data_IF_825172060109
#
_entry.id   IF_825172060109
#
_cell.length_a   1.000
_cell.length_b   1.000
_cell.length_c   1.000
_cell.angle_alpha   90.00
_cell.angle_beta   90.00
_cell.angle_gamma   90.00
#
_symmetry.space_group_name_H-M   'P 1'
#
loop_
_entity.id
_entity.type
_entity.pdbx_description
1 polymer ?
#
# COMPACT_ATOMS: atom_id res chain seq x y z
N UNK A 1 -20.17 -18.79 14.53
CA UNK A 1 -20.59 -17.77 13.47
C UNK A 1 -19.41 -16.61 13.19
N UNK A 2 -19.24 -17.01 11.77
CA UNK A 2 -18.09 -16.40 10.88
C UNK A 2 -17.79 -14.99 11.62
N UNK A 3 -16.61 -14.13 12.39
CA UNK A 3 -16.59 -12.89 12.71
C UNK A 3 -15.80 -12.22 11.47
N UNK A 4 -16.40 -11.01 10.66
CA UNK A 4 -15.71 -10.06 9.94
C UNK A 4 -15.60 -8.90 10.26
N UNK A 5 -14.04 -8.49 10.22
CA UNK A 5 -13.75 -7.66 9.99
C UNK A 5 -13.84 -6.63 8.94
N UNK A 6 -14.18 -6.01 8.61
CA UNK A 6 -14.18 -4.44 7.61
C UNK A 6 -13.22 -3.73 7.69
N UNK A 7 -12.44 -3.18 6.45
CA UNK A 7 -11.57 -2.43 6.41
C UNK A 7 -11.93 -1.68 4.67
N UNK A 8 -11.86 -0.24 4.72
CA UNK A 8 -12.20 0.14 3.75
C UNK A 8 -11.51 1.47 3.00
N UNK A 9 -10.94 1.43 1.82
CA UNK A 9 -10.51 3.02 0.91
C UNK A 9 -11.60 3.90 1.67
N UNK A 10 -11.22 5.12 2.81
CA UNK A 10 -11.59 5.84 2.88
C UNK A 10 -11.18 6.75 2.20
N UNK A 11 -9.94 7.03 1.37
CA UNK A 11 -9.77 8.49 0.61
C UNK A 11 -11.02 8.37 -0.26
N UNK A 12 -11.80 7.37 -1.06
CA UNK A 12 -13.06 7.33 -1.62
C UNK A 12 -14.21 8.39 -1.18
N UNK A 13 -14.28 8.57 0.53
CA UNK A 13 -14.92 9.10 1.14
C UNK A 13 -14.71 10.76 1.07
N UNK A 14 -13.67 11.09 1.51
CA UNK A 14 -12.87 12.46 1.28
C UNK A 14 -11.44 12.75 0.92
N UNK A 15 -11.00 13.70 0.67
CA UNK A 15 -9.62 13.81 0.50
C UNK A 15 -8.89 13.91 1.88
N UNK A 16 -9.38 14.55 2.88
CA UNK A 16 -8.75 14.97 3.88
C UNK A 16 -8.71 13.92 4.63
N UNK A 17 -7.53 13.83 5.43
CA UNK A 17 -7.22 12.41 6.19
C UNK A 17 -8.35 12.57 7.63
N UNK A 18 -8.65 13.05 8.19
CA UNK A 18 -9.68 13.55 9.50
C UNK A 18 -10.64 13.18 9.28
N UNK A 19 -11.40 13.62 8.20
CA UNK A 19 -12.66 13.67 7.99
C UNK A 19 -13.15 11.93 7.01
N UNK A 20 -11.63 10.91 6.76
CA UNK A 20 -11.80 10.01 6.42
C UNK A 20 -12.04 8.95 7.54
N UNK A 21 -11.28 9.40 8.77
CA UNK A 21 -11.47 8.94 9.92
C UNK A 21 -12.55 8.96 10.97
N UNK A 22 -13.17 10.06 11.10
CA UNK A 22 -14.30 10.61 11.11
C UNK A 22 -15.46 9.31 10.56
N UNK A 23 -15.56 9.38 9.00
CA UNK A 23 -16.22 8.54 8.69
C UNK A 23 -16.34 7.27 9.41
N UNK A 24 -14.91 6.32 9.11
CA UNK A 24 -14.89 5.16 9.98
C UNK A 24 -15.30 4.49 11.05
N UNK A 25 -14.91 5.70 12.06
CA UNK A 25 -15.69 5.74 13.43
C UNK A 25 -17.14 5.86 13.46
N UNK A 26 -17.74 6.71 12.86
CA UNK A 26 -19.27 6.97 12.55
C UNK A 26 -20.04 4.86 11.98
N UNK A 27 -19.09 4.74 11.38
CA UNK A 27 -19.42 3.30 10.13
C UNK A 27 -19.00 1.94 11.44
N UNK A 28 -18.13 2.31 12.64
CA UNK A 28 -18.03 1.08 13.03
C UNK A 28 -17.12 0.17 12.71
N UNK A 29 -16.04 1.27 11.58
CA UNK A 29 -14.77 0.38 11.12
C UNK A 29 -13.68 0.58 11.44
N UNK A 30 -13.06 -0.03 12.06
CA UNK A 30 -11.94 -0.28 13.19
C UNK A 30 -10.51 -0.10 12.12
N UNK A 31 -10.41 -0.89 11.03
CA UNK A 31 -9.71 -0.87 10.15
C UNK A 31 -9.63 -0.17 8.38
N UNK A 32 -8.53 0.54 8.34
CA UNK A 32 -8.33 1.38 7.01
C UNK A 32 -7.51 0.48 6.14
N UNK A 33 -7.43 0.67 4.97
CA UNK A 33 -6.63 0.17 3.81
C UNK A 33 -6.28 1.74 3.13
N UNK A 34 -4.91 2.13 4.25
CA UNK A 34 -4.42 3.27 3.38
C UNK A 34 -3.70 3.30 2.24
N UNK A 35 -4.45 4.66 1.34
CA UNK A 35 -4.29 4.81 0.31
C UNK A 35 -3.74 6.45 0.16
N UNK A 36 -4.62 7.32 0.09
CA UNK A 36 -4.95 8.74 0.29
C UNK A 36 -4.90 9.13 1.63
N UNK A 37 -3.89 10.03 1.51
CA UNK A 37 -3.90 11.08 2.60
C UNK A 37 -3.86 12.62 2.14
N UNK A 38 -4.88 13.76 2.51
CA UNK A 38 -4.96 14.74 2.61
C UNK A 38 -4.47 15.14 0.84
N UNK A 39 -5.29 14.16 0.00
CA UNK A 39 -5.31 14.50 -1.55
C UNK A 39 -3.85 14.27 -1.99
N UNK A 40 -2.83 13.50 -1.46
CA UNK A 40 -1.36 12.93 -1.76
C UNK A 40 -1.66 11.28 -1.42
N UNK A 41 -0.71 10.34 -2.46
CA UNK A 41 -0.69 9.45 -2.22
C UNK A 41 0.04 9.60 -1.02
N UNK A 42 -0.49 8.35 -0.03
CA UNK A 42 0.98 7.96 1.38
C UNK A 42 2.46 8.28 1.15
N UNK A 43 2.73 7.69 -0.05
CA UNK A 43 4.05 7.34 -0.25
C UNK A 43 4.90 8.98 -0.61
N UNK A 44 4.23 9.88 -1.23
CA UNK A 44 4.52 11.33 -1.17
C UNK A 44 4.52 12.23 -0.15
N UNK A 45 4.45 11.48 1.56
CA UNK A 45 4.17 12.09 2.51
C UNK A 45 5.99 12.36 3.21
N UNK A 46 6.02 13.27 3.59
CA UNK A 46 7.39 13.54 4.14
C UNK A 46 7.34 12.35 5.67
N UNK A 47 9.01 12.22 6.57
CA UNK A 47 8.87 11.73 7.72
C UNK A 47 7.92 12.26 8.69
N UNK A 48 7.81 13.48 8.68
CA UNK A 48 7.05 13.99 9.63
C UNK A 48 5.21 13.81 9.43
N UNK A 49 4.81 13.77 7.65
CA UNK A 49 4.00 13.86 7.79
C UNK A 49 3.01 12.38 8.02
N UNK A 50 4.57 11.47 7.75
CA UNK A 50 4.06 10.00 8.64
C UNK A 50 3.49 9.70 9.77
N UNK A 51 4.45 10.12 10.55
CA UNK A 51 4.47 10.70 11.95
C UNK A 51 2.98 11.04 12.81
N UNK A 52 2.47 12.59 11.48
CA UNK A 52 1.03 12.90 12.21
C UNK A 52 0.32 11.87 11.51
N UNK A 53 0.41 11.25 10.66
CA UNK A 53 -1.15 10.38 10.35
C UNK A 53 -0.74 8.69 11.15
N UNK A 54 -0.01 8.20 11.78
CA UNK A 54 0.29 7.52 13.27
C UNK A 54 -0.29 8.05 14.03
N UNK A 55 -0.28 9.28 14.72
CA UNK A 55 -0.73 10.06 15.56
C UNK A 55 -2.57 10.17 15.37
N UNK A 56 -2.93 10.82 14.32
CA UNK A 56 -3.76 11.03 14.24
C UNK A 56 -4.77 9.01 13.98
N UNK A 57 -4.10 7.84 13.68
CA UNK A 57 -5.15 6.94 13.57
C UNK A 57 -4.85 6.53 14.51
N UNK A 58 -4.05 6.74 15.35
CA UNK A 58 -3.70 6.10 17.26
C UNK A 58 -4.86 6.73 17.78
N UNK A 59 -5.06 8.30 17.71
CA UNK A 59 -5.85 9.21 18.65
C UNK A 59 -8.00 8.71 18.02
N UNK A 60 -7.56 7.75 17.60
CA UNK A 60 -9.06 7.66 16.65
C UNK A 60 -9.36 6.14 16.78
N UNK A 61 -8.41 5.03 17.56
CA UNK A 61 -8.33 4.33 17.31
C UNK A 61 -8.29 3.32 16.16
N UNK A 62 -8.05 3.83 15.26
CA UNK A 62 -8.29 3.43 13.97
C UNK A 62 -6.84 2.04 13.23
N UNK A 63 -6.84 0.92 13.29
CA UNK A 63 -5.52 0.62 12.99
C UNK A 63 -5.22 0.24 10.93
N UNK A 64 -4.18 -0.16 10.69
CA UNK A 64 -4.15 -0.39 8.84
C UNK A 64 -4.06 -1.88 8.77
N UNK A 65 -5.20 -2.13 7.94
CA UNK A 65 -5.40 -3.67 7.88
C UNK A 65 -4.36 -4.04 6.62
N UNK A 66 -3.68 -2.82 5.33
CA UNK A 66 -2.63 -3.08 4.32
C UNK A 66 -2.55 -1.39 3.82
N UNK A 67 -1.40 -1.61 3.58
CA UNK A 67 -1.04 -0.34 2.14
C UNK A 67 -0.96 -0.46 1.01
N UNK A 68 -2.29 0.36 0.55
CA UNK A 68 -2.18 0.48 -0.79
C UNK A 68 -1.53 1.07 -1.82
N UNK A 69 -0.17 -0.13 -2.58
CA UNK A 69 0.75 0.68 -2.99
C UNK A 69 0.69 0.84 -4.82
N UNK A 70 1.26 1.00 -5.11
CA UNK A 70 1.25 1.15 -6.91
C UNK A 70 2.05 0.34 -7.24
N UNK A 71 2.48 -0.82 -6.14
CA UNK A 71 3.87 -1.59 -6.55
C UNK A 71 3.43 -2.64 -7.62
N UNK A 72 3.62 -3.33 -8.88
CA UNK A 72 3.50 -3.85 -9.88
C UNK A 72 2.43 -3.12 -10.87
N UNK A 73 2.43 -1.57 -10.73
CA UNK A 73 1.36 -0.72 -11.64
C UNK A 73 1.97 0.04 -12.63
N UNK A 74 2.83 -0.83 -13.24
CA UNK A 74 3.79 -0.84 -14.90
C UNK A 74 3.99 -1.79 -15.59
N UNK A 75 4.35 -1.54 -16.76
CA UNK A 75 4.45 -2.31 -17.86
C UNK A 75 6.18 -3.15 -17.58
N UNK A 76 6.29 -4.39 -18.01
CA UNK A 76 7.18 -5.23 -17.41
C UNK A 76 8.54 -4.65 -18.38
N UNK A 77 8.41 -3.62 -18.94
CA UNK A 77 9.43 -3.11 -19.58
C UNK A 77 9.58 -1.46 -19.19
N UNK A 78 9.46 -1.15 -18.01
CA UNK A 78 9.34 0.12 -17.02
C UNK A 78 10.30 0.04 -16.25
N UNK A 79 10.51 1.11 -15.13
CA UNK A 79 11.84 1.16 -14.92
C UNK A 79 11.67 0.14 -13.77
N UNK A 80 11.80 -1.35 -13.42
CA UNK A 80 11.85 -1.83 -12.33
C UNK A 80 12.69 -1.69 -11.17
N UNK A 81 13.75 -0.86 -11.02
CA UNK A 81 14.68 -0.49 -10.34
C UNK A 81 14.24 0.53 -9.78
N UNK A 82 13.63 1.83 -10.27
CA UNK A 82 12.60 2.75 -9.70
C UNK A 82 11.72 1.95 -8.74
N UNK A 83 11.21 1.18 -9.59
CA UNK A 83 10.26 0.41 -8.27
C UNK A 83 10.57 -0.25 -7.12
N UNK A 84 11.91 -1.25 -7.16
CA UNK A 84 12.54 -1.87 -6.00
C UNK A 84 12.84 -0.15 -5.02
N UNK A 85 13.42 0.79 -5.29
CA UNK A 85 13.67 1.87 -4.64
C UNK A 85 12.37 2.51 -4.18
N UNK A 86 11.09 2.73 -4.70
CA UNK A 86 9.20 2.68 -4.56
C UNK A 86 9.00 1.62 -3.29
N UNK A 87 9.30 0.65 -3.20
CA UNK A 87 9.15 -0.59 -2.63
C UNK A 87 9.63 -0.40 -1.06
N UNK A 88 11.22 0.06 -1.20
CA UNK A 88 12.09 0.32 0.07
C UNK A 88 11.28 1.22 1.08
N UNK A 89 10.75 2.69 0.03
CA UNK A 89 10.21 3.72 0.50
C UNK A 89 8.82 3.58 1.40
N UNK A 90 8.03 2.78 0.49
CA UNK A 90 6.63 2.04 1.11
C UNK A 90 7.09 1.20 2.43
N UNK A 91 8.29 0.61 2.52
CA UNK A 91 8.50 -0.62 3.43
C UNK A 91 8.88 0.31 4.72
N UNK A 92 9.37 1.47 4.62
CA UNK A 92 9.61 2.39 5.53
C UNK A 92 8.71 3.10 6.30
N UNK A 93 7.81 3.57 5.51
CA UNK A 93 6.51 4.46 6.08
C UNK A 93 5.80 3.11 6.68
N UNK A 94 5.80 1.61 5.94
CA UNK A 94 5.16 0.58 7.04
C UNK A 94 5.57 0.60 8.32
N UNK A 95 6.84 0.71 8.48
CA UNK A 95 7.76 0.46 9.63
C UNK A 95 7.12 1.46 10.71
N UNK A 96 7.09 2.79 10.27
CA UNK A 96 6.35 3.90 11.02
C UNK A 96 5.27 3.31 11.91
N UNK A 97 4.27 3.01 10.41
CA UNK A 97 3.09 2.85 10.46
C UNK A 97 2.43 1.67 11.52
N UNK A 98 3.41 0.52 11.92
CA UNK A 98 3.18 -0.26 12.62
C UNK A 98 2.14 -1.30 11.22
N UNK A 99 2.30 -1.21 9.83
CA UNK A 99 1.57 -2.32 8.85
C UNK A 99 2.74 -2.76 8.04
N UNK A 100 2.72 -4.01 8.01
CA UNK A 100 3.28 -5.04 7.57
C UNK A 100 2.93 -5.37 5.92
N UNK A 101 1.59 -5.77 5.76
CA UNK A 101 0.92 -5.85 4.91
C UNK A 101 0.70 -4.64 3.10
N UNK A 102 1.01 -5.44 2.83
CA UNK A 102 1.60 -4.68 1.52
C UNK A 102 0.54 -4.78 -0.05
N UNK A 103 -0.31 -4.20 -0.14
CA UNK A 103 -1.44 -4.51 -1.12
C UNK A 103 -0.43 -4.28 -2.99
N UNK A 104 -0.36 -5.19 -4.01
CA UNK A 104 0.37 -4.86 -4.95
C UNK A 104 -0.68 -5.49 -5.93
N UNK A 105 -0.04 -4.92 -7.15
CA UNK A 105 -0.58 -4.77 -8.80
C UNK A 105 0.65 -6.33 -9.38
N UNK A 106 -0.37 -7.03 -10.61
CA UNK A 106 1.02 -7.84 -11.52
C UNK A 106 1.30 -7.62 -12.39
N UNK A 107 1.96 -6.57 -12.46
CA UNK A 107 2.22 -5.91 -13.89
C UNK A 107 1.44 -6.10 -15.16
N UNK A 108 2.16 -4.84 -15.71
CA UNK A 108 1.24 -4.82 -17.34
C UNK A 108 2.27 -5.46 -18.61
N UNK A 109 1.86 -6.32 -19.43
CA UNK A 109 2.37 -6.55 -20.69
C UNK A 109 2.94 -5.50 -21.19
N UNK A 110 4.15 -5.36 -21.79
CA UNK A 110 5.02 -4.51 -22.85
C UNK A 110 4.05 -4.66 -24.09
N UNK A 111 3.86 -3.83 -25.00
CA UNK A 111 3.36 -3.97 -26.01
C UNK A 111 3.70 -5.20 -27.01
N UNK A 112 2.96 -5.62 -27.66
CA UNK A 112 3.25 -7.14 -28.88
C UNK A 112 3.95 -7.91 -27.51
N UNK A 113 4.27 -7.96 -26.34
CA UNK A 113 5.10 -8.71 -25.72
C UNK A 113 4.07 -10.70 -25.77
N UNK A 114 4.66 -11.70 -25.86
CA UNK A 114 3.91 -13.00 -25.89
C UNK A 114 3.41 -13.51 -24.54
N UNK A 115 2.80 -14.01 -24.16
CA UNK A 115 1.69 -14.68 -22.91
C UNK A 115 2.84 -14.97 -21.85
N UNK A 116 3.65 -16.17 -22.60
CA UNK A 116 4.57 -17.01 -22.04
C UNK A 116 6.10 -16.31 -21.44
N UNK A 117 6.37 -15.23 -22.22
CA UNK A 117 7.45 -14.16 -21.86
C UNK A 117 7.03 -13.34 -20.80
N UNK A 118 5.85 -12.67 -21.18
CA UNK A 118 5.01 -11.53 -19.85
C UNK A 118 5.30 -12.52 -18.41
N UNK A 119 4.81 -13.90 -18.23
CA UNK A 119 4.52 -14.80 -17.19
C UNK A 119 5.83 -14.93 -16.78
N UNK A 120 6.88 -15.70 -17.67
CA UNK A 120 8.26 -15.28 -17.00
C UNK A 120 9.23 -13.95 -16.25
N UNK A 121 8.92 -13.12 -16.87
CA UNK A 121 9.32 -11.91 -16.54
C UNK A 121 8.46 -11.65 -15.26
N UNK A 122 7.28 -11.18 -15.25
CA UNK A 122 6.32 -10.87 -14.02
C UNK A 122 6.55 -12.16 -12.38
N UNK A 123 7.14 -13.09 -12.83
CA UNK A 123 7.43 -14.48 -11.80
C UNK A 123 8.81 -13.90 -11.28
N UNK A 124 10.09 -13.33 -12.34
CA UNK A 124 11.03 -13.33 -11.79
C UNK A 124 11.15 -11.64 -10.97
N UNK A 125 10.01 -10.44 -11.57
CA UNK A 125 9.74 -9.98 -10.82
C UNK A 125 9.16 -9.83 -9.40
N UNK A 126 8.02 -10.37 -9.19
CA UNK A 126 7.40 -10.75 -8.29
C UNK A 126 8.48 -11.69 -7.36
N UNK A 127 9.04 -12.29 -7.46
CA UNK A 127 10.05 -13.40 -6.44
C UNK A 127 11.22 -12.02 -5.71
N UNK A 128 11.82 -10.93 -7.03
CA UNK A 128 12.53 -9.89 -6.33
C UNK A 128 11.92 -9.66 -5.33
N UNK A 129 11.05 -8.72 -5.67
CA UNK A 129 9.95 -8.03 -4.69
C UNK A 129 9.92 -8.63 -3.43
N UNK A 130 9.23 -10.49 -3.28
CA UNK A 130 8.98 -10.78 -2.29
C UNK A 130 10.33 -11.45 -1.55
N UNK A 131 11.27 -11.36 -1.93
CA UNK A 131 13.18 -11.37 -1.20
C UNK A 131 12.86 -10.39 -0.69
N UNK A 132 12.89 -8.94 -0.87
CA UNK A 132 13.08 -8.30 -0.62
C UNK A 132 11.97 -7.29 0.99
N UNK A 133 11.04 -7.61 0.32
CA UNK A 133 9.25 -7.82 1.26
C UNK A 133 10.03 -8.67 2.70
N UNK A 134 10.25 -9.63 2.64
CA UNK A 134 10.33 -11.34 3.34
C UNK A 134 12.15 -10.89 4.08
N UNK A 135 12.68 -10.35 3.76
CA UNK A 135 13.70 -9.74 4.89
C UNK A 135 13.80 -8.40 5.42
N UNK A 136 12.37 -7.80 5.70
CA UNK A 136 12.14 -7.09 6.32
C UNK A 136 10.79 -7.46 7.03
N UNK A 137 10.37 -8.74 6.86
CA UNK A 137 9.04 -8.57 7.71
C UNK A 137 7.63 -8.56 6.93
N UNK A 138 7.88 -7.91 5.69
CA UNK A 138 6.88 -7.79 5.08
C UNK A 138 5.62 -8.72 4.08
N UNK A 139 4.38 -8.40 4.07
CA UNK A 139 3.77 -9.27 3.40
C UNK A 139 3.14 -8.60 1.65
N UNK A 140 3.24 -9.47 0.83
CA UNK A 140 2.58 -8.80 -0.79
C UNK A 140 1.93 -9.66 -0.78
#
# INVERSE_FOLDING_TARGET
>A
MANFIFSAFADEIDSNFEEQLKALKELNIGLIELRGVNGKSFIELSDEEVNAVKEQLDSYGIGISALGTPIGKITVDGDFEAHKKLLTRIMDIGDVLGCKVLRMFSFYPAEGMADDTFKSVVFDYIQQLLEMASARVFIL
#
